data_IF_711549679269
#
_entry.id   IF_711549679269
#
_cell.length_a   1.000
_cell.length_b   1.000
_cell.length_c   1.000
_cell.angle_alpha   90.00
_cell.angle_beta   90.00
_cell.angle_gamma   90.00
#
_symmetry.space_group_name_H-M   'P 1'
#
loop_
_entity.id
_entity.type
_entity.pdbx_description
1 polymer ?
#
# COMPACT_ATOMS: atom_id res chain seq x y z
N UNK A 1 3.68 13.88 14.04
CA UNK A 1 3.07 12.79 13.83
C UNK A 1 1.88 12.36 13.64
N UNK A 2 0.58 13.57 13.88
CA UNK A 2 -0.24 13.67 14.24
C UNK A 2 -1.35 13.57 12.49
N UNK A 3 -0.46 14.79 11.33
CA UNK A 3 -0.66 14.54 9.98
C UNK A 3 -0.54 13.46 9.66
N UNK A 4 0.64 12.71 9.84
CA UNK A 4 0.53 11.39 8.74
C UNK A 4 -0.14 10.64 9.50
N UNK A 5 -0.98 10.45 10.98
CA UNK A 5 -1.85 9.48 11.17
C UNK A 5 -2.95 10.12 10.58
N UNK A 6 -3.50 11.20 11.04
CA UNK A 6 -4.49 11.96 9.95
C UNK A 6 -4.52 11.52 8.68
N UNK A 7 -3.99 11.75 7.52
CA UNK A 7 -3.23 11.38 6.23
C UNK A 7 -3.62 9.59 6.00
N UNK A 8 -3.00 8.85 6.89
CA UNK A 8 -3.66 7.26 6.72
C UNK A 8 -4.64 6.68 7.07
N UNK A 9 -5.50 7.92 8.25
CA UNK A 9 -6.64 7.69 8.24
C UNK A 9 -7.75 7.78 7.01
N UNK A 10 -7.83 8.96 6.30
CA UNK A 10 -8.53 9.47 5.25
C UNK A 10 -8.02 8.11 4.03
N UNK A 11 -6.48 8.18 4.12
CA UNK A 11 -6.44 6.94 2.77
C UNK A 11 -7.56 5.30 2.82
N UNK A 12 -7.50 5.16 4.52
CA UNK A 12 -8.29 4.17 5.16
C UNK A 12 -10.01 4.05 4.68
N UNK A 13 -10.30 5.15 5.24
CA UNK A 13 -11.71 5.76 4.52
C UNK A 13 -12.07 5.43 3.02
N UNK A 14 -11.48 6.26 2.14
CA UNK A 14 -11.21 6.14 0.93
C UNK A 14 -11.12 4.93 0.65
N UNK A 15 -10.46 3.73 0.97
CA UNK A 15 -10.23 2.82 -0.11
C UNK A 15 -11.54 1.92 0.44
N UNK A 16 -11.78 2.18 2.03
CA UNK A 16 -12.94 1.15 2.24
C UNK A 16 -14.34 1.08 1.21
N UNK A 17 -14.69 2.66 0.78
CA UNK A 17 -15.88 3.02 -0.02
C UNK A 17 -16.33 2.14 -1.18
N UNK A 18 -16.66 2.42 -1.58
CA UNK A 18 -17.34 1.29 -2.46
C UNK A 18 -17.28 1.43 -3.92
N UNK A 19 -16.39 2.53 -4.69
CA UNK A 19 -16.23 3.26 -5.66
C UNK A 19 -15.11 2.96 -6.18
N UNK A 20 -15.30 2.69 -7.66
CA UNK A 20 -13.73 2.38 -8.28
C UNK A 20 -12.57 3.44 -8.07
N UNK A 21 -11.79 3.74 -7.19
CA UNK A 21 -10.75 4.72 -7.37
C UNK A 21 -10.46 5.61 -8.31
N UNK A 22 -10.61 5.02 -9.84
CA UNK A 22 -10.16 5.54 -11.11
C UNK A 22 -11.35 6.85 -11.01
N UNK A 23 -12.30 6.59 -10.76
CA UNK A 23 -13.13 8.00 -10.71
C UNK A 23 -12.73 8.91 -9.92
N UNK A 24 -11.93 8.85 -8.93
CA UNK A 24 -11.51 10.08 -7.73
C UNK A 24 -10.44 10.75 -8.45
N UNK A 25 -9.60 9.75 -9.52
CA UNK A 25 -8.26 9.98 -9.43
C UNK A 25 -8.14 10.93 -11.04
N UNK A 26 -7.52 12.24 -10.55
CA UNK A 26 -7.91 13.86 -11.89
C UNK A 26 -6.36 13.10 -12.89
N UNK A 27 -5.68 12.71 -11.82
CA UNK A 27 -4.21 12.52 -12.96
C UNK A 27 -4.46 11.73 -13.80
N UNK A 28 -5.61 10.27 -14.23
CA UNK A 28 -5.64 9.87 -15.22
C UNK A 28 -5.83 10.42 -16.35
N UNK A 29 -5.80 11.72 -16.50
CA UNK A 29 -6.52 12.70 -17.91
C UNK A 29 -5.04 12.85 -18.35
N UNK A 30 -4.12 13.26 -17.69
CA UNK A 30 -2.90 13.47 -18.15
C UNK A 30 -1.68 12.31 -18.45
N UNK A 31 -2.21 11.13 -18.25
CA UNK A 31 -1.86 9.96 -18.74
C UNK A 31 -2.27 9.06 -20.15
N UNK A 32 -2.52 9.65 -21.10
CA UNK A 32 -2.74 9.60 -22.80
C UNK A 32 -1.89 8.58 -23.14
N UNK A 33 -1.59 7.40 -22.44
CA UNK A 33 -1.01 6.09 -22.77
C UNK A 33 -0.87 4.71 -21.71
N UNK A 34 -1.67 4.95 -20.56
CA UNK A 34 -2.38 3.77 -19.63
C UNK A 34 -3.02 2.92 -20.84
N UNK A 35 -2.23 2.07 -20.82
CA UNK A 35 -3.14 1.07 -21.27
C UNK A 35 -3.80 0.39 -20.65
N UNK A 36 -5.43 -0.43 -20.46
CA UNK A 36 -6.25 -0.96 -20.00
C UNK A 36 -5.71 -1.48 -19.26
N UNK A 37 -4.78 -2.77 -18.75
CA UNK A 37 -4.11 -3.32 -17.91
C UNK A 37 -3.17 -2.61 -16.75
N UNK A 38 -2.77 -1.08 -16.80
CA UNK A 38 -1.78 -0.71 -15.75
C UNK A 38 -2.68 -0.20 -14.42
N UNK A 39 -1.87 -0.09 -13.35
CA UNK A 39 -2.26 -0.06 -12.07
C UNK A 39 -2.71 1.72 -12.21
N UNK A 40 -3.89 1.76 -11.68
CA UNK A 40 -4.30 3.42 -11.58
C UNK A 40 -3.33 4.15 -10.31
N UNK A 41 -2.57 5.33 -11.08
CA UNK A 41 -1.88 6.01 -10.51
C UNK A 41 -1.77 6.68 -8.87
N UNK A 42 -3.19 6.65 -8.93
CA UNK A 42 -3.31 6.97 -7.02
C UNK A 42 -3.22 5.89 -6.60
N UNK A 43 -3.72 4.30 -6.79
CA UNK A 43 -3.34 3.46 -6.23
C UNK A 43 -1.71 2.79 -5.99
N UNK A 44 -1.12 3.12 -7.12
CA UNK A 44 0.47 2.73 -7.05
C UNK A 44 0.84 3.97 -5.79
N UNK A 45 0.13 5.31 -5.72
CA UNK A 45 1.25 6.40 -4.68
C UNK A 45 0.54 6.03 -3.39
N UNK A 46 -0.66 5.08 -3.10
CA UNK A 46 -1.21 4.80 -1.72
C UNK A 46 -0.23 3.85 -1.58
N UNK A 47 -0.24 2.91 -2.17
CA UNK A 47 1.37 1.62 -1.93
C UNK A 47 2.05 1.86 -1.78
N UNK A 48 2.97 3.59 -2.27
CA UNK A 48 4.47 3.65 -2.53
C UNK A 48 4.10 4.25 -0.96
N UNK A 49 3.51 5.30 -0.32
CA UNK A 49 3.15 5.65 0.60
C UNK A 49 3.29 4.48 1.92
N UNK A 50 2.27 3.70 1.83
CA UNK A 50 2.15 2.47 2.86
C UNK A 50 3.63 1.98 3.06
N UNK A 51 4.00 1.74 2.22
CA UNK A 51 5.57 0.84 1.93
C UNK A 51 6.42 1.64 2.63
N UNK A 52 6.42 2.74 2.93
CA UNK A 52 7.15 3.87 3.29
C UNK A 52 6.95 3.65 4.81
N UNK A 53 5.99 3.57 5.45
CA UNK A 53 5.51 3.82 6.45
C UNK A 53 5.35 2.69 6.73
N UNK A 54 5.57 0.99 5.86
CA UNK A 54 6.06 0.22 7.02
C UNK A 54 7.24 0.01 7.56
N UNK A 55 7.89 0.73 6.74
CA UNK A 55 9.48 1.18 7.59
C UNK A 55 9.38 1.97 9.15
N UNK A 56 8.53 2.43 9.16
CA UNK A 56 8.17 3.32 10.13
C UNK A 56 8.20 2.45 11.61
N UNK A 57 8.51 3.06 12.76
CA UNK A 57 8.60 2.57 14.31
C UNK A 57 7.53 3.14 14.61
N UNK A 58 6.33 2.33 14.88
CA UNK A 58 5.24 2.81 16.10
C UNK A 58 3.82 2.95 15.14
N UNK A 59 3.08 3.40 15.50
CA UNK A 59 1.39 3.10 15.15
C UNK A 59 0.95 3.03 13.43
N UNK A 60 2.18 3.93 13.09
CA UNK A 60 1.79 4.09 11.44
C UNK A 60 2.23 2.92 10.85
N UNK A 61 2.77 2.61 10.97
CA UNK A 61 3.04 1.00 10.44
C UNK A 61 1.88 0.05 10.50
N UNK A 62 1.33 -0.31 11.82
CA UNK A 62 0.15 -0.76 11.66
C UNK A 62 -0.81 -0.04 10.92
N UNK A 63 -1.15 1.20 10.98
CA UNK A 63 -2.03 1.85 10.09
C UNK A 63 -1.89 1.82 8.79
N UNK A 64 -0.76 1.98 8.40
CA UNK A 64 -0.40 1.89 6.70
C UNK A 64 -0.23 -0.18 6.92
N UNK A 65 -0.53 -0.91 7.03
CA UNK A 65 -0.86 -2.27 6.85
C UNK A 65 -2.74 -2.38 6.76
N UNK A 66 -3.12 -1.75 7.83
CA UNK A 66 -4.45 -1.82 7.68
C UNK A 66 -5.33 -0.96 6.53
N UNK A 67 -4.38 -0.11 6.05
CA UNK A 67 -4.78 0.50 4.48
C UNK A 67 -4.67 -0.64 3.70
N UNK A 68 -3.32 -0.92 3.60
CA UNK A 68 -3.43 -2.05 2.47
C UNK A 68 -3.75 -3.13 2.82
N UNK A 69 -4.11 -3.82 3.48
CA UNK A 69 -5.17 -4.81 3.74
C UNK A 69 -6.40 -4.13 3.19
N UNK A 70 -7.37 -3.40 3.36
CA UNK A 70 -7.80 -3.31 2.42
C UNK A 70 -8.19 -2.86 1.22
N UNK A 71 -7.00 -2.32 0.95
CA UNK A 71 -6.37 -1.77 -0.58
C UNK A 71 -7.02 -2.93 -1.45
N UNK A 72 -6.22 -4.11 -0.94
CA UNK A 72 -5.19 -5.17 -1.51
C UNK A 72 -6.22 -6.32 -1.88
N UNK A 73 -7.01 -6.14 -0.13
CA UNK A 73 -8.31 -7.11 -0.82
C UNK A 73 -9.56 -6.56 -1.35
N UNK A 74 -9.68 -5.75 -1.81
CA UNK A 74 -10.83 -5.63 -2.88
C UNK A 74 -10.73 -6.19 -4.00
N UNK A 75 -11.78 -6.50 -4.58
CA UNK A 75 -12.64 -7.42 -5.84
C UNK A 75 -11.69 -7.01 -7.37
N UNK A 76 -11.56 -5.40 -7.18
CA UNK A 76 -11.06 -4.95 -8.30
C UNK A 76 -9.76 -4.94 -8.49
N UNK A 77 -8.74 -5.01 -7.48
CA UNK A 77 -7.03 -4.72 -7.24
C UNK A 77 -6.22 -6.41 -7.19
N UNK A 78 -6.94 -7.14 -7.92
CA UNK A 78 -5.67 -8.22 -8.01
C UNK A 78 -4.48 -8.34 -8.43
N UNK A 79 -3.89 -7.09 -9.45
CA UNK A 79 -2.73 -7.17 -9.95
C UNK A 79 -1.63 -5.97 -9.01
N UNK A 80 -2.30 -5.63 -8.15
CA UNK A 80 -2.08 -4.73 -7.27
C UNK A 80 -1.56 -5.38 -5.97
N UNK A 81 -2.54 -6.93 -5.61
CA UNK A 81 -2.21 -7.66 -5.17
C UNK A 81 -1.03 -8.49 -5.14
N UNK A 82 -1.08 -9.14 -6.09
CA UNK A 82 0.30 -9.71 -6.39
C UNK A 82 1.64 -9.08 -6.68
N UNK A 83 1.42 -7.63 -7.59
CA UNK A 83 2.45 -6.55 -7.46
C UNK A 83 3.06 -6.81 -5.88
N UNK A 84 2.59 -6.45 -4.63
CA UNK A 84 1.99 -6.14 -3.54
C UNK A 84 3.05 -7.27 -2.74
N UNK A 85 2.58 -8.68 -3.31
CA UNK A 85 3.39 -10.11 -2.81
C UNK A 85 4.67 -10.00 -3.27
N UNK A 86 4.73 -10.24 -4.65
CA UNK A 86 5.85 -9.83 -5.26
C UNK A 86 7.32 -9.32 -4.72
N UNK A 87 6.63 -8.07 -4.14
CA UNK A 87 7.51 -7.15 -3.11
C UNK A 87 7.81 -7.66 -1.72
N UNK A 88 6.80 -8.19 -1.41
CA UNK A 88 6.97 -8.82 0.04
C UNK A 88 8.55 -9.57 0.08
N UNK A 89 8.20 -10.62 -1.46
CA UNK A 89 8.76 -11.46 -1.37
C UNK A 89 10.68 -11.49 -1.50
N UNK A 90 10.80 -9.91 -2.55
CA UNK A 90 12.19 -9.51 -2.19
C UNK A 90 12.89 -8.50 -0.63
N UNK A 91 11.66 -8.02 -0.29
CA UNK A 91 12.09 -7.46 0.94
C UNK A 91 12.44 -8.93 2.26
N UNK A 92 11.69 -9.81 2.06
CA UNK A 92 12.13 -11.51 2.91
C UNK A 92 13.38 -11.70 2.58
N UNK A 93 13.92 -11.86 1.30
CA UNK A 93 14.75 -12.53 -0.06
C UNK A 93 16.31 -11.72 0.65
N UNK A 94 16.27 -10.36 0.85
CA UNK A 94 17.26 -9.68 1.24
C UNK A 94 17.93 -9.62 2.47
N UNK A 95 18.89 -10.24 2.19
CA UNK A 95 19.85 -10.39 3.14
C UNK A 95 20.80 -8.84 3.86
N UNK A 96 20.14 -8.44 4.59
CA UNK A 96 20.84 -7.09 5.07
C UNK A 96 21.52 -7.37 6.46
N UNK A 97 22.61 -6.43 6.86
CA UNK A 97 22.85 -6.11 8.55
C UNK A 97 22.12 -4.65 8.91
N UNK A 98 21.03 -4.06 7.71
CA UNK A 98 20.88 -2.57 8.18
C UNK A 98 19.27 -2.46 8.85
N UNK A 99 19.42 -2.00 10.08
CA UNK A 99 18.22 -1.58 11.07
C UNK A 99 16.81 -1.06 10.27
N UNK A 100 16.86 -0.05 9.44
CA UNK A 100 16.15 0.14 8.22
C UNK A 100 15.09 -0.92 7.31
N UNK A 101 15.99 -1.80 7.33
CA UNK A 101 15.56 -2.77 6.38
C UNK A 101 14.54 -3.98 7.19
N UNK A 102 15.03 -4.05 8.55
CA UNK A 102 15.06 -4.87 9.42
C UNK A 102 13.38 -4.41 9.98
N UNK A 103 12.82 -3.00 9.88
CA UNK A 103 11.67 -2.59 10.24
C UNK A 103 10.77 -2.71 9.19
N UNK A 104 11.56 -2.67 7.74
CA UNK A 104 10.90 -3.04 6.74
C UNK A 104 10.02 -4.37 6.48
N UNK A 105 10.80 -5.19 7.23
CA UNK A 105 10.76 -6.75 6.80
C UNK A 105 9.45 -7.03 7.69
N UNK A 106 9.67 -6.83 9.57
CA UNK A 106 8.62 -6.89 9.73
C UNK A 106 7.23 -6.02 9.61
N UNK A 107 7.48 -4.66 9.18
CA UNK A 107 6.29 -4.03 8.40
C UNK A 107 5.49 -4.95 7.29
N UNK A 108 6.53 -5.33 6.45
CA UNK A 108 5.88 -6.37 5.27
C UNK A 108 5.22 -7.90 5.65
N UNK A 109 5.33 -8.55 6.93
CA UNK A 109 4.83 -9.50 7.52
C UNK A 109 3.57 -8.94 8.30
N UNK A 110 3.90 -8.19 8.72
CA UNK A 110 2.73 -7.22 9.85
C UNK A 110 1.69 -7.32 8.84
N UNK A 111 1.90 -6.47 7.37
CA UNK A 111 0.91 -6.04 6.59
C UNK A 111 0.51 -7.57 5.90
N UNK A 112 1.08 -8.45 5.49
CA UNK A 112 0.77 -9.73 5.04
C UNK A 112 -0.25 -10.36 6.09
N UNK A 113 0.29 -10.68 7.00
CA UNK A 113 -0.64 -10.88 8.20
C UNK A 113 -1.92 -10.11 8.44
N UNK A 114 -1.93 -8.47 8.43
CA UNK A 114 -3.22 -8.07 7.92
C UNK A 114 -4.05 -8.53 6.67
N UNK A 115 -3.70 -8.94 5.72
CA UNK A 115 -3.96 -9.04 4.53
C UNK A 115 -4.80 -10.17 4.52
N UNK A 116 -4.52 -11.63 5.37
CA UNK A 116 -4.86 -12.40 5.96
C UNK A 116 -5.69 -12.72 6.85
N UNK A 117 -5.87 -11.68 7.50
CA UNK A 117 -6.87 -11.89 8.93
C UNK A 117 -8.11 -11.59 8.65
#
# INVERSE_FOLDING_TARGET
MEAKCVMLLWLYILVLVPFDISSVDTSIVSSDNLSEFELVPLVLRIIGFCKDYLSASGPMRTMAGLVLSRLLTRPDMPKAFTSFVEWTHEVMSSVTEDVLQHFQLLGAIEALAAIFK
#
